data_IF_276562922574
#
_entry.id   IF_276562922574
#
_cell.length_a   1.000
_cell.length_b   1.000
_cell.length_c   1.000
_cell.angle_alpha   90.00
_cell.angle_beta   90.00
_cell.angle_gamma   90.00
#
_symmetry.space_group_name_H-M   'P 1'
#
loop_
_entity.id
_entity.type
_entity.pdbx_description
1 polymer ?
#
# COMPACT_ATOMS: atom_id res chain seq x y z
N UNK A 1 11.26 -18.35 -0.93
CA UNK A 1 11.79 -17.21 -1.67
C UNK A 1 12.62 -17.53 -2.20
N UNK A 2 12.51 -17.67 -3.52
CA UNK A 2 13.40 -17.29 -4.74
C UNK A 2 13.99 -15.87 -4.97
N UNK A 3 15.05 -16.25 -4.75
CA UNK A 3 15.71 -14.70 -5.08
C UNK A 3 16.27 -15.17 -7.02
N UNK A 4 15.86 -13.99 -7.50
CA UNK A 4 16.50 -14.39 -9.27
C UNK A 4 17.77 -14.15 -9.62
N UNK A 5 18.20 -13.04 -9.00
CA UNK A 5 19.85 -12.60 -9.35
C UNK A 5 20.44 -12.21 -7.65
N UNK A 6 21.62 -13.38 -7.24
CA UNK A 6 22.69 -12.91 -6.08
C UNK A 6 22.02 -13.11 -4.75
N UNK A 7 22.94 -12.33 -4.20
CA UNK A 7 23.06 -13.02 -2.37
C UNK A 7 22.67 -11.85 -2.20
N UNK A 8 22.42 -10.57 -2.55
CA UNK A 8 22.34 -9.92 -1.47
C UNK A 8 21.12 -9.46 -1.29
N UNK A 9 20.48 -9.16 0.12
CA UNK A 9 19.09 -8.09 0.55
C UNK A 9 18.86 -7.34 -0.36
N UNK A 10 17.22 -7.44 -0.74
CA UNK A 10 16.48 -5.61 -1.50
C UNK A 10 16.98 -4.19 -0.32
N UNK A 11 17.42 -3.65 -1.49
CA UNK A 11 17.61 -2.67 -0.79
C UNK A 11 16.82 -1.58 -0.76
N UNK A 12 15.48 -1.81 -0.95
CA UNK A 12 14.10 -0.94 -1.19
C UNK A 12 13.11 -1.40 -1.95
N UNK A 13 11.96 -0.79 -1.52
CA UNK A 13 10.62 -1.44 -2.06
C UNK A 13 10.73 -1.46 -3.32
N UNK A 14 11.17 -0.96 -4.50
CA UNK A 14 11.07 -0.96 -5.50
C UNK A 14 11.91 -1.39 -6.44
N UNK A 15 13.69 -1.96 -5.38
CA UNK A 15 14.50 -3.22 -5.88
C UNK A 15 14.21 -4.61 -5.89
N UNK A 16 12.95 -4.80 -4.19
CA UNK A 16 12.51 -6.29 -4.90
C UNK A 16 11.79 -6.71 -5.63
N UNK A 17 10.98 -5.08 -6.03
CA UNK A 17 10.07 -6.12 -7.55
C UNK A 17 11.17 -6.04 -8.67
N UNK A 18 11.90 -5.44 -9.03
CA UNK A 18 13.47 -5.55 -9.77
C UNK A 18 14.08 -6.59 -10.24
N UNK A 19 14.21 -7.21 -8.92
CA UNK A 19 14.39 -8.06 -8.56
C UNK A 19 13.51 -9.50 -8.87
N UNK A 20 12.90 -9.29 -8.97
CA UNK A 20 11.51 -10.36 -9.86
C UNK A 20 11.35 -10.34 -11.09
N UNK A 21 11.34 -9.12 -11.84
CA UNK A 21 10.59 -8.87 -13.24
C UNK A 21 10.95 -9.54 -14.24
N UNK A 22 12.17 -10.88 -14.41
CA UNK A 22 11.72 -11.91 -15.09
C UNK A 22 11.08 -13.03 -14.40
N UNK A 23 10.76 -13.20 -13.40
CA UNK A 23 9.60 -13.92 -12.93
C UNK A 23 8.06 -13.47 -13.34
N UNK A 24 8.17 -12.25 -13.10
CA UNK A 24 6.93 -11.67 -13.42
C UNK A 24 6.76 -11.65 -14.78
N UNK A 25 7.70 -11.50 -15.96
CA UNK A 25 7.82 -11.62 -17.31
C UNK A 25 6.62 -12.56 -17.87
N UNK A 26 6.93 -14.12 -17.36
CA UNK A 26 6.77 -15.33 -17.76
C UNK A 26 5.33 -15.16 -17.56
N UNK A 27 4.68 -14.36 -17.08
CA UNK A 27 3.07 -14.33 -17.07
C UNK A 27 2.48 -13.15 -18.10
N UNK A 28 3.21 -12.46 -18.49
CA UNK A 28 3.21 -11.41 -19.21
C UNK A 28 2.03 -10.62 -19.15
N UNK A 29 1.70 -10.07 -17.61
CA UNK A 29 0.60 -8.98 -16.96
C UNK A 29 0.41 -7.92 -17.86
N UNK A 30 -0.87 -7.04 -18.16
CA UNK A 30 -1.59 -6.45 -18.93
C UNK A 30 -0.95 -5.25 -17.66
N UNK A 31 -1.27 -5.45 -16.20
CA UNK A 31 -1.10 -4.33 -14.83
C UNK A 31 -0.59 -5.43 -13.95
N UNK A 32 -0.08 -4.53 -13.01
CA UNK A 32 0.55 -4.94 -11.83
C UNK A 32 -0.06 -3.86 -10.58
N UNK A 33 -0.42 -4.65 -9.55
CA UNK A 33 -0.91 -4.29 -8.32
C UNK A 33 0.27 -4.31 -7.08
N UNK A 34 0.83 -3.26 -7.16
CA UNK A 34 1.89 -3.28 -5.89
C UNK A 34 0.66 -3.25 -4.51
N UNK A 35 1.56 -3.60 -3.74
CA UNK A 35 0.99 -3.56 -2.10
C UNK A 35 2.17 -3.37 -1.15
N UNK A 36 1.71 -2.77 0.31
CA UNK A 36 2.47 -2.72 1.32
C UNK A 36 1.86 -4.15 2.56
N UNK A 37 2.89 -4.52 2.50
CA UNK A 37 2.76 -5.74 3.44
C UNK A 37 2.40 -5.81 4.83
N UNK A 38 2.06 -4.76 5.93
CA UNK A 38 1.58 -3.96 7.07
C UNK A 38 1.18 -3.19 7.24
N UNK A 39 0.03 -3.03 6.11
CA UNK A 39 -1.58 -2.28 6.39
C UNK A 39 -2.07 -2.97 6.71
N UNK A 40 -3.03 -2.41 7.49
CA UNK A 40 -4.81 -3.35 7.56
C UNK A 40 -5.76 -2.61 6.98
N UNK A 41 -6.56 -3.59 5.98
CA UNK A 41 -7.49 -3.03 5.57
C UNK A 41 -8.21 -3.90 4.84
N UNK A 42 -9.37 -3.25 4.11
CA UNK A 42 -10.36 -4.30 2.94
C UNK A 42 -10.48 -3.30 1.75
N UNK A 43 -9.96 -3.61 0.66
CA UNK A 43 -10.19 -3.11 -0.37
C UNK A 43 -10.63 -3.96 -1.48
N UNK A 44 -11.60 -3.58 -2.35
CA UNK A 44 -12.18 -4.48 -3.77
C UNK A 44 -10.63 -3.88 -4.65
N UNK A 45 -9.68 -4.87 -5.08
CA UNK A 45 -8.96 -4.01 -5.81
C UNK A 45 -9.08 -4.00 -7.48
N UNK A 46 -10.50 -5.44 -8.01
CA UNK A 46 -11.10 -4.86 -9.01
C UNK A 46 -12.07 -3.07 -9.10
N UNK A 47 -12.71 -2.69 -8.19
CA UNK A 47 -12.89 -1.52 -8.34
C UNK A 47 -12.14 -0.66 -8.94
N UNK A 48 -10.79 -0.37 -8.09
CA UNK A 48 -9.47 0.27 -8.39
C UNK A 48 -9.01 0.13 -9.41
N UNK A 49 -9.07 -1.07 -10.10
CA UNK A 49 -8.59 -1.29 -11.50
C UNK A 49 -9.25 -0.82 -12.44
N UNK A 50 -10.95 -0.91 -12.40
CA UNK A 50 -11.52 -0.19 -13.42
C UNK A 50 -11.59 1.01 -13.53
N UNK A 51 -11.46 1.76 -12.35
CA UNK A 51 -11.24 3.67 -12.13
C UNK A 51 -9.63 3.61 -12.62
N UNK A 52 -8.82 2.68 -12.66
CA UNK A 52 -7.36 2.80 -13.98
C UNK A 52 -7.98 2.88 -15.52
N UNK A 53 -8.56 2.13 -15.46
CA UNK A 53 -8.69 1.95 -16.99
C UNK A 53 -9.67 2.72 -17.68
N UNK A 54 -10.96 3.69 -16.63
CA UNK A 54 -11.71 4.79 -16.84
C UNK A 54 -11.28 5.50 -17.09
N UNK A 55 -9.90 6.26 -16.27
CA UNK A 55 -9.40 7.09 -16.47
C UNK A 55 -7.87 6.82 -17.64
N UNK A 56 -7.53 5.85 -18.20
CA UNK A 56 -6.27 5.59 -18.90
C UNK A 56 -5.26 5.87 -18.21
N UNK A 57 -5.00 5.66 -17.03
CA UNK A 57 -3.85 5.64 -16.14
C UNK A 57 -2.93 4.76 -16.78
N UNK A 58 -1.39 5.77 -16.35
CA UNK A 58 -0.64 4.91 -16.67
C UNK A 58 -0.03 4.49 -14.81
N UNK A 59 -0.54 5.22 -14.24
CA UNK A 59 -0.28 4.50 -12.52
C UNK A 59 -1.76 5.11 -12.38
N UNK A 60 -1.87 4.41 -11.38
CA UNK A 60 -2.91 4.78 -9.71
C UNK A 60 -2.07 4.78 -8.55
N UNK A 61 -2.31 5.97 -7.86
CA UNK A 61 -2.37 5.92 -6.45
C UNK A 61 -3.60 5.42 -5.48
N UNK A 62 -3.75 4.43 -4.51
CA UNK A 62 -4.69 4.32 -3.51
C UNK A 62 -4.00 5.56 -2.80
N UNK A 63 -5.39 6.51 -2.19
CA UNK A 63 -4.93 7.49 -1.54
C UNK A 63 -6.50 7.64 -0.36
N UNK A 64 -5.71 7.95 0.69
CA UNK A 64 -7.09 8.58 1.92
C UNK A 64 -6.57 9.81 2.26
N UNK A 65 -7.95 11.00 2.92
CA UNK A 65 -7.27 11.75 4.08
C UNK A 65 -6.97 11.36 5.25
N UNK A 66 -6.20 12.31 5.70
CA UNK A 66 -5.59 11.52 7.10
C UNK A 66 -5.36 13.17 7.89
N UNK A 67 -5.26 13.09 9.04
CA UNK A 67 -5.23 14.32 9.65
C UNK A 67 -3.89 15.05 9.46
N UNK A 68 -3.67 16.20 8.97
CA UNK A 68 -2.45 16.99 8.29
C UNK A 68 -1.26 16.71 9.33
N UNK A 69 -1.36 16.76 11.00
CA UNK A 69 -0.40 16.28 11.50
C UNK A 69 0.03 14.74 11.33
N UNK A 70 -0.49 13.89 10.64
CA UNK A 70 0.35 12.67 10.55
C UNK A 70 0.50 12.91 9.15
N UNK A 71 0.36 13.59 8.06
CA UNK A 71 0.47 13.37 6.74
C UNK A 71 2.29 13.60 6.33
N UNK A 72 3.04 14.13 7.30
CA UNK A 72 4.27 13.71 7.11
C UNK A 72 4.89 12.67 7.13
N UNK A 73 4.08 11.52 7.44
CA UNK A 73 4.45 9.86 7.90
C UNK A 73 4.59 9.09 6.83
N UNK A 74 3.70 9.98 5.32
CA UNK A 74 3.70 9.56 4.64
C UNK A 74 3.83 10.00 3.09
N UNK A 75 3.69 9.06 1.73
CA UNK A 75 3.99 9.78 0.76
C UNK A 75 2.26 10.65 0.32
N UNK A 76 2.45 12.07 0.19
CA UNK A 76 1.53 13.14 0.03
C UNK A 76 1.16 13.18 -0.93
N UNK A 77 0.04 13.27 -1.84
CA UNK A 77 -0.24 13.60 -2.88
C UNK A 77 -1.18 14.93 -3.40
N UNK A 78 -1.13 15.47 -4.53
CA UNK A 78 -1.54 16.94 -4.99
C UNK A 78 -2.28 16.55 -5.70
N UNK A 79 -3.46 16.59 -6.35
CA UNK A 79 -4.19 16.10 -7.41
C UNK A 79 -5.14 17.84 -7.68
N UNK A 80 -5.15 17.71 -8.89
CA UNK A 80 -6.45 18.60 -9.79
C UNK A 80 -8.06 18.08 -9.83
N UNK A 81 -8.77 18.84 -10.17
CA UNK A 81 -10.00 18.60 -10.01
C UNK A 81 -10.64 17.21 -10.52
N UNK A 82 -10.03 16.38 -11.13
CA UNK A 82 -9.78 15.62 -11.92
C UNK A 82 -9.46 13.65 -11.10
N UNK A 83 -8.55 14.48 -9.89
CA UNK A 83 -8.07 13.31 -9.40
C UNK A 83 -6.77 12.87 -10.04
N UNK A 84 -6.30 13.85 -10.97
CA UNK A 84 -5.30 13.50 -11.68
C UNK A 84 -3.85 14.30 -10.66
N UNK A 85 -2.70 13.28 -10.04
CA UNK A 85 -1.39 13.94 -9.00
C UNK A 85 -0.73 14.78 -10.34
N UNK A 86 -1.07 15.97 -9.46
CA UNK A 86 0.16 16.49 -10.12
C UNK A 86 1.47 17.08 -9.58
N UNK A 87 1.28 16.60 -8.49
CA UNK A 87 2.76 16.81 -7.23
C UNK A 87 2.34 15.64 -6.32
N UNK A 88 3.49 14.88 -6.09
CA UNK A 88 4.10 14.26 -5.14
C UNK A 88 4.60 14.00 -4.02
N UNK A 89 5.02 14.19 -2.63
CA UNK A 89 5.96 14.44 -1.70
C UNK A 89 6.46 13.53 -0.64
N UNK A 90 7.06 12.83 -0.89
CA UNK A 90 7.42 11.71 -0.22
C UNK A 90 8.10 11.90 1.54
N UNK A 91 7.02 11.86 2.46
CA UNK A 91 7.71 12.12 3.67
C UNK A 91 7.72 13.65 3.76
N UNK A 92 7.26 14.49 3.22
CA UNK A 92 7.51 15.98 3.62
C UNK A 92 7.26 16.66 5.14
N UNK A 93 8.03 17.06 5.77
CA UNK A 93 8.33 17.94 7.06
C UNK A 93 7.18 18.99 7.19
N UNK A 94 6.33 19.77 5.70
CA UNK A 94 5.37 20.69 6.21
C UNK A 94 4.51 20.19 5.12
N UNK A 95 3.90 19.18 5.04
CA UNK A 95 2.54 18.57 3.99
C UNK A 95 1.60 19.88 3.41
N UNK A 96 1.70 19.91 2.30
CA UNK A 96 0.95 20.84 1.35
C UNK A 96 -0.38 20.46 1.19
N UNK A 97 -1.07 18.87 1.61
CA UNK A 97 -2.17 18.30 1.34
C UNK A 97 -2.20 17.28 2.31
N UNK A 98 -3.38 16.90 3.19
CA UNK A 98 -3.39 16.15 3.94
C UNK A 98 -4.11 14.45 3.06
N UNK A 99 -4.13 14.37 1.28
CA UNK A 99 -4.14 13.07 0.97
C UNK A 99 -3.00 12.45 0.92
N UNK A 100 -2.89 10.76 1.77
CA UNK A 100 -1.89 10.33 2.14
C UNK A 100 -1.88 9.04 1.00
N UNK A 101 -0.63 8.64 0.26
CA UNK A 101 -0.89 7.58 -0.22
C UNK A 101 -0.79 6.18 0.66
N UNK A 102 -1.17 5.28 -0.01
CA UNK A 102 -1.59 4.37 1.11
C UNK A 102 -0.76 3.55 0.92
N UNK A 103 0.28 3.38 -0.20
CA UNK A 103 1.65 2.73 -0.15
C UNK A 103 1.04 1.11 -1.34
N UNK A 104 0.01 1.78 -2.15
CA UNK A 104 -1.14 0.86 -3.09
C UNK A 104 -0.63 1.21 -4.53
N UNK A 105 -0.40 0.23 -5.56
CA UNK A 105 -0.20 1.01 -6.77
C UNK A 105 -1.21 -0.03 -7.22
N UNK A 106 -1.40 0.70 -8.44
CA UNK A 106 -1.88 -0.10 -10.04
C UNK A 106 -0.72 0.81 -10.81
N UNK A 107 -0.15 0.03 -11.68
CA UNK A 107 0.95 0.15 -12.84
C UNK A 107 0.44 -0.70 -13.96
N UNK A 108 0.29 0.08 -15.32
CA UNK A 108 0.78 -0.37 -16.34
C UNK A 108 1.98 -1.24 -16.49
N UNK A 109 1.81 -2.50 -16.68
CA UNK A 109 3.60 -3.00 -16.54
C UNK A 109 3.85 -2.49 -17.62
N UNK A 110 4.30 -1.96 -18.61
CA UNK A 110 5.20 -1.42 -19.84
C UNK A 110 5.83 -0.04 -18.82
N UNK A 111 5.10 0.44 -18.51
CA UNK A 111 5.41 2.04 -17.23
C UNK A 111 6.15 1.44 -15.93
N UNK A 112 5.54 0.70 -15.65
CA UNK A 112 6.38 -0.26 -14.21
C UNK A 112 7.84 -1.25 -14.41
N UNK A 113 7.93 -1.64 -15.55
CA UNK A 113 9.29 -1.92 -16.17
C UNK A 113 10.01 -1.30 -16.72
N UNK A 114 9.92 -0.43 -17.44
CA UNK A 114 10.62 0.42 -17.60
C UNK A 114 10.91 1.78 -16.79
N UNK A 115 10.58 2.24 -16.10
CA UNK A 115 10.70 2.57 -14.30
C UNK A 115 11.98 1.67 -13.83
N UNK A 116 11.73 0.51 -13.24
CA UNK A 116 12.48 0.13 -12.80
C UNK A 116 13.61 -0.49 -13.66
N UNK A 117 13.77 -1.06 -14.72
CA UNK A 117 14.70 -0.85 -15.69
C UNK A 117 15.86 0.42 -15.24
N UNK A 118 15.13 1.83 -15.84
CA UNK A 118 16.26 2.59 -15.94
C UNK A 118 16.52 3.14 -14.35
N UNK A 119 15.94 2.68 -13.26
CA UNK A 119 16.61 3.27 -11.84
C UNK A 119 16.67 2.04 -11.32
N UNK A 120 17.66 0.99 -11.65
CA UNK A 120 18.12 -0.22 -11.65
C UNK A 120 19.18 0.13 -10.68
N UNK A 121 19.98 1.15 -10.64
CA UNK A 121 21.12 1.18 -10.20
C UNK A 121 21.38 2.60 -8.85
N UNK A 122 19.99 2.66 -8.41
CA UNK A 122 19.92 4.25 -7.93
C UNK A 122 19.53 3.33 -6.68
N UNK A 123 21.02 3.46 -5.07
CA UNK A 123 20.87 2.80 -4.14
C UNK A 123 19.80 2.85 -3.24
N UNK A 124 18.88 1.91 -2.79
CA UNK A 124 17.53 1.82 -1.73
C UNK A 124 16.59 2.37 -2.92
N UNK A 125 16.58 1.93 -4.06
CA UNK A 125 15.25 2.21 -4.87
C UNK A 125 14.03 1.97 -4.25
N UNK A 126 12.75 3.21 -4.24
CA UNK A 126 11.94 2.94 -3.49
C UNK A 126 10.90 3.69 -4.34
N UNK A 127 9.53 3.28 -4.22
CA UNK A 127 8.37 3.44 -5.30
C UNK A 127 8.28 5.05 -4.81
N UNK A 128 8.01 5.29 -3.35
CA UNK A 128 7.70 6.66 -3.39
C UNK A 128 8.87 7.90 -3.67
N UNK A 129 10.18 7.29 -3.05
CA UNK A 129 10.98 8.55 -3.57
C UNK A 129 11.41 8.60 -4.65
N UNK A 130 11.79 7.90 -5.74
CA UNK A 130 12.13 7.24 -7.11
C UNK A 130 11.29 6.71 -7.68
N UNK A 131 10.34 6.29 -8.30
CA UNK A 131 9.70 5.47 -9.38
C UNK A 131 8.65 6.31 -9.57
N UNK A 132 7.52 7.09 -8.42
CA UNK A 132 6.91 7.83 -8.94
C UNK A 132 7.37 9.39 -9.34
N UNK A 133 8.40 9.96 -8.75
CA UNK A 133 8.94 11.11 -9.05
C UNK A 133 9.46 10.77 -10.51
N UNK A 134 10.23 9.90 -11.16
CA UNK A 134 10.71 9.41 -12.39
C UNK A 134 9.52 9.24 -13.21
N UNK A 135 8.51 8.60 -12.77
CA UNK A 135 7.04 8.64 -13.69
C UNK A 135 6.33 10.14 -14.11
N UNK A 136 6.48 10.50 -12.82
CA UNK A 136 5.91 12.07 -12.97
C UNK A 136 6.38 13.40 -13.35
N UNK A 137 7.89 13.24 -13.38
CA UNK A 137 8.66 13.89 -14.70
C UNK A 137 8.89 13.32 -15.74
N UNK A 138 8.55 12.13 -16.52
CA UNK A 138 8.42 11.86 -17.60
C UNK A 138 7.34 11.96 -18.56
N UNK A 139 6.07 12.23 -17.38
CA UNK A 139 5.01 12.86 -18.11
C UNK A 139 3.60 11.84 -18.16
N UNK A 140 3.97 10.27 -17.41
CA UNK A 140 2.96 9.64 -17.43
C UNK A 140 1.67 10.10 -16.68
N UNK A 141 0.55 9.90 -16.99
CA UNK A 141 -1.00 9.84 -16.27
C UNK A 141 -0.84 8.93 -15.00
N UNK A 142 -0.58 10.07 -13.40
CA UNK A 142 -0.95 9.61 -12.71
C UNK A 142 -1.93 9.86 -11.62
N UNK A 143 -2.92 8.99 -11.30
CA UNK A 143 -4.14 9.44 -10.70
C UNK A 143 -4.39 9.19 -9.49
N UNK A 144 -5.02 9.75 -8.48
CA UNK A 144 -5.34 9.41 -7.12
C UNK A 144 -6.55 8.81 -7.55
N UNK A 145 -6.51 7.43 -6.49
CA UNK A 145 -7.90 6.53 -6.02
C UNK A 145 -8.05 6.92 -4.77
N UNK A 146 -9.30 7.79 -4.47
CA UNK A 146 -9.87 7.93 -2.97
C UNK A 146 -10.40 6.92 -2.42
N UNK A 147 -9.80 6.39 -1.14
CA UNK A 147 -10.34 5.02 -0.67
C UNK A 147 -11.25 5.56 0.50
N UNK A 148 -12.34 5.07 0.99
CA UNK A 148 -13.22 5.84 1.74
C UNK A 148 -13.40 4.17 2.77
N UNK A 149 -12.84 3.70 3.30
CA UNK A 149 -12.36 2.60 3.84
C UNK A 149 -11.26 2.01 5.50
N UNK A 150 -11.34 1.47 6.27
CA UNK A 150 -10.65 1.30 6.98
C UNK A 150 -9.10 1.21 6.37
N UNK A 151 -8.13 1.57 7.00
CA UNK A 151 -6.95 1.63 6.90
C UNK A 151 -5.65 2.01 8.13
N UNK A 152 -4.64 1.37 8.25
CA UNK A 152 -4.27 1.70 9.62
C UNK A 152 -2.69 0.91 8.95
N UNK A 153 -1.92 1.72 9.18
CA UNK A 153 -0.09 1.70 9.16
C UNK A 153 -0.03 1.11 10.43
N UNK A 154 0.75 0.12 10.54
CA UNK A 154 0.96 -0.99 11.77
C UNK A 154 2.51 -0.81 11.83
N UNK A 155 3.05 0.09 11.15
CA UNK A 155 4.83 0.38 11.23
C UNK A 155 5.40 0.95 12.38
N UNK A 156 4.55 1.02 13.38
CA UNK A 156 5.06 1.38 15.15
C UNK A 156 4.31 0.89 16.20
N UNK A 157 5.09 0.42 17.18
CA UNK A 157 4.25 -0.34 18.31
C UNK A 157 3.40 0.12 18.86
N UNK A 158 3.48 1.64 18.54
CA UNK A 158 1.79 2.16 19.18
C UNK A 158 0.80 1.82 18.14
N UNK A 159 1.05 2.09 16.87
CA UNK A 159 -0.16 1.64 15.83
C UNK A 159 -0.77 0.44 16.15
N UNK A 160 0.46 -0.48 16.10
CA UNK A 160 0.13 -2.18 16.18
C UNK A 160 -0.96 -2.23 17.51
N UNK A 161 -0.05 -1.58 18.64
CA UNK A 161 -1.52 -2.17 19.46
C UNK A 161 -2.43 -1.05 19.69
N UNK A 162 -3.09 -0.38 18.75
CA UNK A 162 -3.98 0.69 18.82
C UNK A 162 -5.16 -0.22 17.76
N UNK A 163 -4.37 -0.43 16.10
CA UNK A 163 -5.30 -1.60 16.14
C UNK A 163 -5.98 -2.97 16.50
N UNK A 164 -4.86 -3.59 17.24
CA UNK A 164 -5.25 -4.02 17.96
C UNK A 164 -6.28 -3.87 18.93
N UNK A 165 -6.46 -3.21 19.77
CA UNK A 165 -7.77 -2.20 20.36
C UNK A 165 -8.70 -1.95 19.75
N UNK A 166 -8.80 -1.49 18.65
CA UNK A 166 -9.99 -1.75 17.77
C UNK A 166 -10.23 -2.35 17.18
N UNK A 167 -9.89 -3.45 17.03
CA UNK A 167 -10.44 -5.09 16.86
C UNK A 167 -11.33 -5.38 18.03
N UNK A 168 -11.17 -5.28 19.04
CA UNK A 168 -12.40 -5.89 20.50
C UNK A 168 -13.18 -4.76 20.25
N UNK A 169 -13.13 -3.96 19.69
CA UNK A 169 -14.45 -3.04 20.19
C UNK A 169 -15.98 -3.51 20.20
N UNK A 170 -16.52 -3.27 20.62
CA UNK A 170 -17.98 -3.63 20.56
C UNK A 170 -18.42 -3.80 19.44
N UNK A 171 -18.53 -2.81 18.61
CA UNK A 171 -18.56 -2.49 16.93
C UNK A 171 -17.26 -2.19 16.40
N UNK A 172 -16.23 -3.15 16.07
CA UNK A 172 -15.46 -2.62 15.30
C UNK A 172 -15.94 -1.98 13.89
N UNK A 173 -14.87 -1.12 13.53
CA UNK A 173 -14.70 -0.22 12.17
C UNK A 173 -14.28 -0.95 11.30
N UNK A 174 -13.03 -1.95 11.55
CA UNK A 174 -12.72 -2.99 11.05
C UNK A 174 -13.08 -4.17 11.57
N UNK A 175 -14.46 -4.83 10.82
CA UNK A 175 -14.65 -6.33 11.10
C UNK A 175 -14.32 -7.83 10.16
N UNK A 176 -13.77 -8.34 11.45
CA UNK A 176 -12.79 -9.14 11.24
C UNK A 176 -13.84 -10.51 10.80
N UNK A 177 -15.11 -10.76 11.25
CA UNK A 177 -16.20 -11.71 11.52
C UNK A 177 -17.32 -11.67 10.12
N UNK A 178 -16.97 -10.39 8.99
CA UNK A 178 -17.76 -10.23 8.28
C UNK A 178 -18.04 -11.69 7.52
N UNK A 179 -19.27 -12.04 6.94
CA UNK A 179 -19.18 -13.68 6.48
C UNK A 179 -19.15 -13.33 4.31
N UNK A 180 -19.33 -12.25 4.29
CA UNK A 180 -19.41 -11.84 2.94
C UNK A 180 -18.38 -12.00 2.62
N UNK A 181 -17.44 -11.12 3.42
CA UNK A 181 -15.85 -10.86 2.92
C UNK A 181 -14.68 -11.34 3.87
N UNK A 182 -14.42 -12.46 3.98
CA UNK A 182 -13.99 -13.33 4.80
C UNK A 182 -12.12 -12.43 4.34
N UNK A 183 -11.31 -12.92 5.85
CA UNK A 183 -9.80 -13.05 5.28
C UNK A 183 -9.72 -14.46 5.28
N UNK A 184 -8.65 -14.97 4.62
CA UNK A 184 -8.14 -16.20 5.09
C UNK A 184 -6.90 -15.89 5.07
N UNK A 185 -6.46 -16.96 6.57
CA UNK A 185 -5.34 -16.90 7.04
C UNK A 185 -5.21 -18.70 7.50
N UNK A 186 -3.94 -19.02 7.56
CA UNK A 186 -3.33 -20.20 7.72
C UNK A 186 -4.19 -20.46 9.56
N UNK A 187 -5.00 -21.06 9.60
CA UNK A 187 -5.37 -21.24 11.17
C UNK A 187 -5.02 -22.43 11.85
N UNK A 188 -3.45 -22.53 12.57
CA UNK A 188 -4.04 -23.94 14.04
C UNK A 188 -4.80 -23.79 14.71
N UNK A 189 -4.98 -25.13 14.54
CA UNK A 189 -5.67 -25.97 15.82
C UNK A 189 -5.06 -25.64 16.99
N UNK A 190 -5.68 -24.97 17.49
CA UNK A 190 -4.62 -24.50 19.32
C UNK A 190 -5.84 -24.91 20.51
N UNK A 191 -5.43 -25.20 21.15
CA UNK A 191 -6.59 -25.95 22.32
C UNK A 191 -7.51 -24.06 23.06
N UNK A 192 -8.11 -24.35 23.73
CA UNK A 192 -9.00 -23.53 24.15
C UNK A 192 -7.93 -22.45 25.09
N UNK A 193 -8.61 -21.06 25.27
CA UNK A 193 -7.50 -20.28 26.54
C UNK A 193 -8.03 -20.63 27.51
N UNK A 194 -6.80 -20.72 28.72
CA UNK A 194 -6.90 -20.81 29.87
C UNK A 194 -7.15 -19.45 30.58
N UNK A 195 -8.39 -19.33 31.72
CA UNK A 195 -8.46 -18.21 32.19
C UNK A 195 -8.69 -18.61 34.05
N UNK A 196 -7.33 -18.36 34.43
CA UNK A 196 -7.11 -18.34 35.78
C UNK A 196 -8.46 -18.06 36.76
N UNK A 197 -8.76 -18.87 37.77
CA UNK A 197 -9.75 -18.30 38.68
C UNK A 197 -9.33 -17.00 39.86
N UNK A 198 -8.05 -16.41 38.93
CA UNK A 198 -8.13 -15.32 40.35
C UNK A 198 -8.05 -14.37 39.10
N UNK A 199 -8.26 -14.13 37.36
CA UNK A 199 -8.95 -13.15 36.54
C UNK A 199 -10.02 -12.78 36.99
N UNK A 200 -10.01 -11.28 36.83
CA UNK A 200 -11.02 -10.46 36.91
C UNK A 200 -11.30 -10.02 35.43
N UNK A 201 -13.00 -10.52 34.39
CA UNK A 201 -13.16 -9.84 33.72
C UNK A 201 -14.23 -9.23 33.64
N UNK A 202 -14.19 -7.93 33.12
CA UNK A 202 -15.42 -6.62 32.85
C UNK A 202 -15.13 -6.48 31.68
N UNK A 203 -16.51 -6.31 31.37
CA UNK A 203 -17.36 -5.70 30.40
C UNK A 203 -16.97 -4.40 29.64
#
# INVERSE_FOLDING_TARGET
YERSKGSDWYTGTANAIYQNLEYMETYNPDYVLILSGDHIYKMDYEVMLDYHKANNADITIAAMPVPIEEASRFGVVITDDSNRITEFEEKPEHPRSNLASMGIYIFNWNVLKDALIKLKDEPGCDFGKHVIPYCHTKGDRIFAYEYNGYWKDVGTLGSYWEANMELIDIIPEFNLYEEFWKIYTKGDVIPPQYISSEARIER
#
